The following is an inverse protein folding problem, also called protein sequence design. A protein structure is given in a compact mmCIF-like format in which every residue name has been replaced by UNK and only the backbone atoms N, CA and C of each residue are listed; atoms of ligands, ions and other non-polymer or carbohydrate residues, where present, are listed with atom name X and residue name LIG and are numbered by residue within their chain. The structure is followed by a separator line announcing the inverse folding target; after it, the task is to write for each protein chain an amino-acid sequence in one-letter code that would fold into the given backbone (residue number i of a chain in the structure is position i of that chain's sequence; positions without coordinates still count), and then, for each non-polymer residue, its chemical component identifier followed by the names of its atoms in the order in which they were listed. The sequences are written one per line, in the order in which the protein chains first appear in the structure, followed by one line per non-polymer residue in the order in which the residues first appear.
data_IF_915348134211
#
_entry.id   IF_915348134211
#
_cell.length_a   1.000
_cell.length_b   1.000
_cell.length_c   1.000
_cell.angle_alpha   90.00
_cell.angle_beta   90.00
_cell.angle_gamma   90.00
#
_symmetry.space_group_name_H-M   'P 1'
#
loop_
_entity.id
_entity.type
_entity.pdbx_description
1 polymer ?
#
# COMPACT_ATOMS: atom_id res chain seq x y z
N UNK A 1 8.46 -0.23 1.55
CA UNK A 1 8.41 1.19 2.60
C UNK A 1 6.78 1.52 2.48
N UNK A 2 6.16 0.27 3.11
CA UNK A 2 5.03 0.76 4.20
C UNK A 2 4.68 -0.84 4.64
N UNK A 3 3.97 -0.93 5.90
CA UNK A 3 3.44 -1.62 6.08
C UNK A 3 1.57 -1.49 6.61
N UNK A 4 0.55 -2.43 6.33
CA UNK A 4 -0.90 -1.37 6.48
C UNK A 4 -1.52 -1.93 7.24
N UNK A 5 -2.36 -1.44 8.35
CA UNK A 5 -3.55 -2.06 9.53
C UNK A 5 -4.68 -1.96 8.99
N UNK A 6 -5.87 -2.38 8.80
CA UNK A 6 -7.59 -1.87 8.80
C UNK A 6 -8.22 -2.51 9.76
N UNK A 7 -8.72 -1.62 10.43
CA UNK A 7 -9.88 -2.26 11.11
C UNK A 7 -11.26 -1.74 10.33
N UNK A 8 -11.81 -3.24 9.99
CA UNK A 8 -12.64 -3.36 9.46
C UNK A 8 -13.16 -4.47 8.88
N UNK A 9 -14.32 -4.86 8.93
CA UNK A 9 -15.08 -6.16 8.11
C UNK A 9 -15.27 -5.93 6.77
N UNK A 10 -13.72 -5.79 5.73
CA UNK A 10 -14.51 -6.35 4.64
C UNK A 10 -14.25 -7.32 3.92
N UNK A 11 -14.56 -7.77 2.84
CA UNK A 11 -14.56 -8.87 2.05
C UNK A 11 -13.78 -8.63 0.66
N UNK A 12 -12.79 -9.78 1.05
CA UNK A 12 -12.14 -10.12 0.06
C UNK A 12 -12.56 -10.32 -1.06
N UNK A 13 -12.49 -9.51 -1.40
CA UNK A 13 -12.71 -9.76 -3.67
C UNK A 13 -11.55 -10.50 -3.86
N UNK A 14 -11.95 -11.86 -4.05
CA UNK A 14 -11.11 -13.24 -5.32
C UNK A 14 -11.56 -12.81 -6.57
N UNK A 15 -10.31 -12.43 -7.15
CA UNK A 15 -10.16 -12.20 -8.69
C UNK A 15 -9.79 -10.86 -9.13
N UNK A 16 -8.24 -11.02 -9.69
CA UNK A 16 -8.11 -9.89 -10.50
C UNK A 16 -7.13 -9.05 -10.38
N UNK A 17 -6.28 -8.38 -11.02
CA UNK A 17 -5.54 -7.13 -10.73
C UNK A 17 -6.15 -5.84 -10.76
N UNK A 18 -6.74 -5.21 -9.54
CA UNK A 18 -7.68 -4.17 -9.91
C UNK A 18 -6.81 -2.78 -9.46
N UNK A 19 -7.65 -2.17 -10.27
CA UNK A 19 -7.00 -0.56 -9.77
C UNK A 19 -6.88 0.36 -11.63
N UNK A 20 -6.86 1.22 -11.58
CA UNK A 20 -6.39 2.29 -13.01
C UNK A 20 -4.62 1.81 -13.21
N UNK A 21 -3.82 1.86 -12.17
CA UNK A 21 -2.67 1.55 -12.06
C UNK A 21 -1.94 -0.37 -13.03
N UNK A 22 -3.12 -0.92 -12.41
CA UNK A 22 -2.69 -2.25 -13.01
C UNK A 22 -3.67 -2.36 -14.13
N UNK A 23 -4.48 -1.83 -14.85
CA UNK A 23 -4.74 -1.49 -16.14
C UNK A 23 -3.48 -0.93 -17.33
N UNK A 24 -2.75 0.37 -16.90
CA UNK A 24 -1.73 0.84 -17.01
C UNK A 24 -0.56 -0.37 -17.35
N UNK A 25 -0.30 -1.32 -16.25
CA UNK A 25 0.88 -2.23 -16.47
C UNK A 25 0.50 -2.85 -17.59
N UNK A 26 -1.05 -3.41 -17.66
CA UNK A 26 -1.53 -4.48 -18.79
C UNK A 26 -1.63 -3.80 -20.33
N UNK A 27 -2.07 -3.24 -20.02
CA UNK A 27 -1.46 -2.06 -21.44
C UNK A 27 -0.27 -1.66 -22.05
N UNK A 28 0.71 -1.54 -21.34
CA UNK A 28 2.27 -1.59 -21.58
C UNK A 28 2.87 -2.61 -21.63
N UNK A 29 2.59 -4.03 -20.70
CA UNK A 29 3.00 -5.30 -21.03
C UNK A 29 2.08 -5.76 -22.45
N UNK A 30 1.09 -5.85 -22.92
CA UNK A 30 0.29 -5.68 -24.09
C UNK A 30 0.92 -5.41 -25.26
N UNK A 31 1.54 -3.75 -25.33
CA UNK A 31 2.25 -3.36 -26.29
C UNK A 31 3.53 -3.75 -26.37
N UNK A 32 3.91 -3.99 -25.35
CA UNK A 32 5.75 -4.58 -25.44
C UNK A 32 5.63 -5.57 -26.16
N UNK A 33 4.69 -6.74 -25.73
CA UNK A 33 4.31 -8.05 -26.53
C UNK A 33 3.99 -7.67 -27.88
N UNK A 34 3.03 -6.31 -28.72
CA UNK A 34 2.49 -6.58 -29.86
C UNK A 34 3.45 -5.59 -30.73
N UNK A 35 4.86 -5.16 -30.20
CA UNK A 35 5.96 -4.66 -30.84
C UNK A 35 6.75 -5.90 -31.49
N UNK A 36 6.78 -7.11 -30.66
CA UNK A 36 7.53 -8.87 -31.01
C UNK A 36 6.22 -9.25 -31.87
N UNK A 37 5.42 -8.60 -32.66
CA UNK A 37 4.65 -9.63 -33.19
C UNK A 37 3.64 -10.90 -32.65
N UNK A 38 3.50 -10.72 -31.29
CA UNK A 38 2.90 -11.52 -30.55
C UNK A 38 1.27 -10.55 -30.39
N UNK A 39 0.52 -11.57 -30.67
CA UNK A 39 -1.15 -11.82 -31.07
C UNK A 39 -1.44 -11.17 -29.32
N UNK A 40 -1.90 -9.91 -29.16
CA UNK A 40 -2.89 -9.90 -27.50
C UNK A 40 -3.80 -10.73 -27.80
N UNK A 41 -4.44 -11.64 -28.63
CA UNK A 41 -5.87 -12.26 -28.33
C UNK A 41 -4.81 -13.86 -27.43
N UNK A 42 -3.64 -13.82 -27.75
CA UNK A 42 -3.51 -15.57 -26.89
C UNK A 42 -2.50 -14.96 -26.05
N UNK A 43 -2.40 -13.48 -25.37
CA UNK A 43 -1.88 -13.13 -24.13
C UNK A 43 -3.02 -13.19 -22.87
N UNK A 44 -4.37 -12.69 -23.59
CA UNK A 44 -5.38 -12.81 -22.43
C UNK A 44 -6.07 -13.57 -21.58
N UNK A 45 -5.50 -15.48 -21.65
CA UNK A 45 -5.55 -15.86 -21.04
C UNK A 45 -4.66 -15.93 -19.67
N UNK A 46 -3.16 -15.57 -20.31
CA UNK A 46 -2.27 -15.37 -18.89
C UNK A 46 -2.55 -14.07 -18.51
N UNK A 47 -3.14 -12.98 -18.90
CA UNK A 47 -3.18 -11.81 -18.20
C UNK A 47 -4.58 -11.99 -17.07
N UNK A 48 -5.66 -12.85 -17.47
CA UNK A 48 -6.58 -12.82 -16.69
C UNK A 48 -6.41 -13.88 -15.61
N UNK A 49 -5.35 -14.67 -15.81
CA UNK A 49 -4.82 -15.34 -14.74
C UNK A 49 -3.93 -14.99 -13.69
N UNK A 50 -3.28 -13.80 -13.99
CA UNK A 50 -2.18 -13.06 -13.72
C UNK A 50 -3.09 -12.39 -12.19
N UNK A 51 -2.40 -12.82 -10.61
CA UNK A 51 -2.83 -12.45 -9.74
C UNK A 51 -2.49 -11.59 -9.17
N UNK A 52 -1.40 -10.92 -9.85
CA UNK A 52 -0.63 -9.77 -9.19
C UNK A 52 0.63 -10.93 -8.50
N UNK A 53 1.87 -10.24 -8.52
CA UNK A 53 2.94 -10.45 -7.56
C UNK A 53 2.80 -11.03 -6.00
N UNK A 54 3.48 -11.82 -5.71
CA UNK A 54 3.67 -11.84 -3.68
C UNK A 54 3.87 -11.11 -3.23
N UNK A 55 3.25 -10.07 -2.57
CA UNK A 55 3.76 -9.07 -1.74
C UNK A 55 3.53 -7.81 -2.16
N UNK A 56 2.17 -7.79 -2.79
CA UNK A 56 1.36 -6.41 -3.23
C UNK A 56 -0.20 -6.71 -2.47
N UNK A 57 0.06 -5.89 -1.11
CA UNK A 57 -1.08 -5.61 -0.45
C UNK A 57 -1.62 -7.04 -0.24
N UNK A 58 -0.90 -7.71 0.53
CA UNK A 58 -1.28 -9.35 1.10
C UNK A 58 -2.20 -9.07 2.47
N UNK A 59 -3.40 -9.59 2.68
CA UNK A 59 -3.58 -10.20 3.70
C UNK A 59 -2.92 -11.18 4.50
N UNK A 60 -2.36 -10.56 5.37
CA UNK A 60 -1.27 -11.92 6.45
C UNK A 60 -2.09 -12.02 7.25
N UNK A 61 -2.90 -11.58 8.00
CA UNK A 61 -3.51 -12.06 9.39
C UNK A 61 -4.84 -10.89 9.96
N UNK A 62 -5.85 -11.70 10.84
CA UNK A 62 -6.83 -11.04 11.10
C UNK A 62 -6.85 -11.20 12.48
N UNK A 63 -6.61 -10.39 13.49
CA UNK A 63 -6.58 -10.27 15.17
C UNK A 63 -7.35 -9.28 15.48
N UNK A 64 -7.83 -9.94 17.08
CA UNK A 64 -8.86 -8.76 17.55
C UNK A 64 -9.84 -8.05 16.78
N UNK A 65 -9.82 -8.25 15.46
CA UNK A 65 -11.01 -7.41 14.71
C UNK A 65 -10.08 -6.45 13.58
N UNK A 66 -8.87 -6.37 13.81
CA UNK A 66 -8.13 -6.05 13.04
C UNK A 66 -7.45 -6.76 11.68
N UNK A 67 -7.51 -6.21 10.38
CA UNK A 67 -7.00 -6.68 9.57
C UNK A 67 -5.53 -6.46 8.86
N UNK A 68 -4.54 -7.23 9.17
CA UNK A 68 -3.05 -7.00 8.56
C UNK A 68 -3.00 -7.51 7.07
N UNK A 69 -2.12 -6.29 6.77
CA UNK A 69 -1.49 -5.84 5.48
C UNK A 69 -0.01 -5.89 4.82
N UNK A 70 0.08 -6.65 4.73
CA UNK A 70 2.21 -6.69 4.20
C UNK A 70 2.37 -5.88 2.45
N UNK A 71 2.90 -4.80 2.86
CA UNK A 71 3.38 -4.12 1.34
C UNK A 71 4.33 -3.30 1.82
N UNK A 72 5.42 -4.81 2.30
CA UNK A 72 6.81 -4.14 2.16
C UNK A 72 7.36 -4.28 1.10
N UNK A 73 7.03 -4.60 -0.09
CA UNK A 73 7.15 -4.41 -1.60
C UNK A 73 6.55 -3.47 -2.17
N UNK A 74 6.29 -2.43 -1.70
CA UNK A 74 5.94 -1.06 -2.23
C UNK A 74 6.78 -0.18 -1.25
N UNK A 75 8.04 -0.27 -2.25
CA UNK A 75 9.10 0.05 -2.01
C UNK A 75 8.90 2.15 -2.71
N UNK A 76 7.77 2.02 -3.16
CA UNK A 76 7.84 3.62 -3.55
C UNK A 76 6.74 4.26 -3.47
N UNK A 77 6.64 5.31 -3.72
CA UNK A 77 5.64 6.62 -3.18
C UNK A 77 4.22 6.59 -3.36
N UNK A 78 4.31 6.35 -4.82
CA UNK A 78 2.92 6.13 -5.65
C UNK A 78 2.44 4.76 -5.42
N UNK A 79 2.77 3.78 -4.76
CA UNK A 79 2.60 2.09 -4.42
C UNK A 79 1.94 2.73 -3.06
N UNK A 80 2.78 2.97 -2.33
CA UNK A 80 2.12 3.22 -1.13
C UNK A 80 1.01 4.25 -0.84
N UNK A 81 0.47 5.92 -1.65
CA UNK A 81 -0.33 6.42 -1.80
C UNK A 81 -2.12 5.36 -2.48
N UNK A 82 -1.25 4.79 -3.66
CA UNK A 82 -2.65 3.57 -4.04
C UNK A 82 -2.89 2.96 -2.96
N UNK A 83 -2.04 2.14 -2.52
CA UNK A 83 -2.63 1.63 -1.00
C UNK A 83 -3.48 1.88 -0.01
N UNK A 84 -3.37 2.76 0.44
CA UNK A 84 -3.80 3.93 1.31
C UNK A 84 -4.91 4.31 0.79
N UNK A 85 -5.21 4.69 -0.34
CA UNK A 85 -6.61 4.91 -1.49
C UNK A 85 -7.24 4.11 -1.32
N UNK A 86 -6.96 2.80 -1.57
CA UNK A 86 -7.53 1.52 -2.12
C UNK A 86 -8.12 1.12 -0.69
N UNK A 87 -7.43 1.10 0.63
CA UNK A 87 -7.99 0.74 1.69
C UNK A 87 -9.09 1.63 2.47
N UNK A 88 -8.64 3.03 2.30
CA UNK A 88 -9.29 3.79 3.34
C UNK A 88 -10.85 4.41 2.39
N UNK A 89 -11.00 3.80 1.02
CA UNK A 89 -12.23 4.01 0.42
C UNK A 89 -13.14 2.78 0.56
N UNK A 90 -13.02 1.63 1.42
CA UNK A 90 -13.61 0.36 1.24
C UNK A 90 -14.27 -0.32 2.88
N UNK A 91 -13.96 0.41 3.74
CA UNK A 91 -13.94 -0.50 5.22
C UNK A 91 -13.29 0.69 6.51
N UNK A 92 -13.06 1.50 6.48
CA UNK A 92 -12.44 2.35 7.68
C UNK A 92 -11.59 3.11 7.39
N UNK A 93 -11.29 3.62 8.51
CA UNK A 93 -9.51 4.69 8.66
C UNK A 93 -8.63 3.55 8.79
N UNK A 94 -7.72 3.38 7.80
CA UNK A 94 -6.59 2.71 7.89
C UNK A 94 -5.43 3.26 8.83
N UNK A 95 -4.76 2.38 9.66
CA UNK A 95 -3.63 3.10 10.79
C UNK A 95 -2.26 2.60 9.32
N UNK A 96 -1.01 3.46 9.06
CA UNK A 96 -0.19 3.29 8.15
C UNK A 96 1.03 2.70 9.01
N UNK A 97 2.01 1.93 8.27
CA UNK A 97 3.35 2.26 9.08
C UNK A 97 4.12 2.57 7.89
N UNK A 98 4.86 3.89 7.89
CA UNK A 98 5.68 4.07 6.70
C UNK A 98 7.16 4.39 7.51
N UNK A 99 8.10 4.22 6.45
CA UNK A 99 9.36 3.88 6.80
C UNK A 99 9.97 3.39 5.83
N UNK A 100 11.87 3.35 6.09
CA UNK A 100 13.12 2.26 5.46
C UNK A 100 13.91 2.97 5.29
N UNK A 101 14.32 2.87 3.93
CA UNK A 101 15.33 3.85 3.05
C UNK A 101 14.74 4.16 1.63
N UNK A 102 13.95 5.40 1.85
CA UNK A 102 13.59 5.83 0.58
C UNK A 102 14.12 6.23 -0.82
N UNK A 103 15.79 6.31 -0.68
CA UNK A 103 16.18 6.00 -1.94
C UNK A 103 16.23 7.45 -2.45
N UNK A 104 15.79 8.09 -1.80
CA UNK A 104 15.87 9.85 -1.92
C UNK A 104 14.65 10.29 -2.96
N UNK A 105 13.82 9.38 -2.72
CA UNK A 105 12.00 9.90 -3.55
C UNK A 105 11.72 10.88 -2.53
N UNK A 106 10.65 11.73 -3.31
CA UNK A 106 10.09 12.88 -2.91
C UNK A 106 8.89 12.38 -1.86
N UNK A 107 8.55 12.78 -1.08
CA UNK A 107 7.23 12.12 -0.15
C UNK A 107 6.24 13.16 0.12
N UNK A 108 5.99 13.89 -0.76
CA UNK A 108 5.18 15.39 -0.48
C UNK A 108 3.64 14.50 -1.23
N UNK A 109 4.00 13.51 -2.15
CA UNK A 109 2.51 12.68 -2.51
C UNK A 109 1.61 12.13 -1.12
N UNK A 110 2.24 11.35 -0.20
CA UNK A 110 2.12 10.91 0.96
C UNK A 110 1.14 11.48 1.76
N UNK A 111 1.00 12.73 1.98
CA UNK A 111 0.20 14.13 2.72
C UNK A 111 -1.31 13.96 2.44
N UNK A 112 -1.21 13.95 1.06
CA UNK A 112 -2.90 13.38 1.06
C UNK A 112 -3.90 12.27 1.05
N UNK A 113 -2.75 11.62 0.46
CA UNK A 113 -3.25 9.51 1.22
C UNK A 113 -3.10 9.74 2.49
N UNK A 114 -2.60 10.25 3.21
CA UNK A 114 -2.02 10.23 4.72
C UNK A 114 -3.47 10.91 5.46
N UNK A 115 -3.89 11.79 5.18
CA UNK A 115 -4.72 12.30 5.70
C UNK A 115 -6.48 11.83 5.72
N UNK A 116 -6.45 10.76 4.90
CA UNK A 116 -7.52 9.53 4.96
C UNK A 116 -7.04 8.63 5.97
N UNK A 117 -5.68 8.52 6.32
CA UNK A 117 -5.99 7.53 7.50
C UNK A 117 -6.36 7.80 8.72
N UNK A 118 -6.13 6.82 9.85
CA UNK A 118 -6.75 6.90 11.03
C UNK A 118 -5.14 7.67 11.84
N UNK A 119 -3.91 6.85 11.49
CA UNK A 119 -3.04 7.32 11.91
C UNK A 119 -2.20 6.74 11.47
N UNK A 120 -1.17 7.30 11.15
CA UNK A 120 0.43 7.20 10.02
C UNK A 120 1.66 6.55 11.59
N UNK A 121 2.41 5.71 11.44
CA UNK A 121 3.42 5.45 11.99
C UNK A 121 4.56 5.34 11.46
N UNK A 122 5.51 5.89 12.18
CA UNK A 122 6.87 6.25 11.55
C UNK A 122 7.98 5.52 11.73
N UNK A 123 8.44 4.64 11.04
CA UNK A 123 10.29 3.97 11.54
C UNK A 123 11.29 4.26 10.42
N UNK A 124 12.34 3.86 10.94
CA UNK A 124 13.26 3.89 10.36
C UNK A 124 13.75 4.74 9.61
N UNK A 125 14.84 4.84 9.01
CA UNK A 125 15.91 5.99 8.43
C UNK A 125 15.37 7.08 8.25
N UNK A 126 14.44 6.88 6.97
CA UNK A 126 13.98 7.89 6.42
C UNK A 126 12.36 8.66 7.24
N UNK A 127 11.84 7.66 8.60
CA UNK A 127 10.91 7.88 9.48
C UNK A 127 10.38 10.05 9.34
N UNK A 128 11.91 10.58 9.73
CA UNK A 128 11.99 11.87 10.12
C UNK A 128 11.52 12.61 8.98
N UNK A 129 11.73 12.08 7.41
CA UNK A 129 11.44 12.91 6.04
C UNK A 129 10.48 12.81 5.51
N UNK A 130 9.78 11.75 6.09
CA UNK A 130 8.42 10.89 5.91
C UNK A 130 7.45 12.21 6.72
N UNK A 131 7.98 11.88 7.88
CA UNK A 131 7.18 12.93 8.83
C UNK A 131 7.59 14.78 9.06
N UNK A 132 8.32 14.80 8.20
CA UNK A 132 8.50 16.53 7.77
C UNK A 132 7.90 17.12 6.66
N UNK A 133 7.54 15.50 5.63
CA UNK A 133 6.71 15.84 4.16
C UNK A 133 5.07 15.56 4.36
N UNK A 134 4.65 15.06 5.39
CA UNK A 134 3.14 14.67 5.63
C UNK A 134 2.65 15.49 7.20
N UNK A 135 3.47 16.77 7.15
CA UNK A 135 3.43 17.35 8.72
C UNK A 135 2.04 18.42 8.17
N UNK A 136 1.10 17.90 9.14
CA UNK A 136 -0.06 18.66 9.11
C UNK A 136 -1.13 18.30 8.18
N UNK A 137 -0.88 16.68 8.04
CA UNK A 137 -1.90 16.46 7.42
C UNK A 137 -3.21 16.08 7.74
N UNK A 138 -3.18 16.20 9.36
CA UNK A 138 -4.84 16.19 9.78
C UNK A 138 -5.02 14.34 10.73
N UNK A 139 -4.22 13.74 10.26
CA UNK A 139 -3.69 12.62 11.07
C UNK A 139 -2.97 12.77 12.03
N UNK A 140 -3.29 11.78 12.92
CA UNK A 140 -1.87 11.02 14.18
C UNK A 140 -0.80 11.15 13.90
N UNK A 141 0.46 11.11 14.00
CA UNK A 141 1.64 10.99 13.52
C UNK A 141 2.23 10.53 14.53
N UNK A 142 2.73 9.19 14.36
CA UNK A 142 3.68 8.65 15.57
C UNK A 142 4.74 8.23 15.18
N UNK A 143 5.67 7.88 15.79
CA UNK A 143 6.89 7.49 16.00
C UNK A 143 7.41 6.07 16.48
N UNK A 144 7.96 4.90 15.63
CA UNK A 144 8.48 3.77 16.43
C UNK A 144 9.87 3.73 16.21
N UNK A 145 10.43 3.00 17.27
CA UNK A 145 11.88 2.93 17.30
C UNK A 145 11.90 1.66 16.52
N UNK A 146 11.49 1.02 16.38
CA UNK A 146 11.57 -0.03 15.24
C UNK A 146 10.39 -0.81 14.41
N UNK A 147 10.33 -1.78 14.08
CA UNK A 147 9.12 -2.63 13.23
C UNK A 147 8.51 -3.20 14.33
N UNK A 148 9.14 -3.47 15.44
CA UNK A 148 8.09 -4.50 16.30
C UNK A 148 6.67 -3.37 17.25
N UNK A 149 7.72 -2.60 17.69
CA UNK A 149 7.13 -1.30 17.98
C UNK A 149 6.03 -0.52 17.42
N UNK A 150 7.03 -0.62 15.74
CA UNK A 150 6.04 -0.04 14.93
C UNK A 150 4.28 -0.67 14.68
N UNK A 151 4.42 -2.13 14.56
CA UNK A 151 3.49 -2.79 14.91
C UNK A 151 2.61 -2.90 16.10
N UNK A 152 3.11 -2.95 17.41
CA UNK A 152 2.57 -2.34 18.36
C UNK A 152 1.62 -1.21 18.65
N UNK A 153 2.32 -0.28 18.23
CA UNK A 153 1.52 1.39 18.19
C UNK A 153 0.24 1.03 17.03
N UNK A 154 0.78 0.01 16.08
CA UNK A 154 -0.53 0.83 14.70
C UNK A 154 -1.79 -0.16 15.37
N UNK A 155 -1.38 -1.19 16.11
CA UNK A 155 -2.04 -2.28 16.73
C UNK A 155 -3.07 -1.63 17.62
N UNK A 156 -2.72 -0.81 18.28
CA UNK A 156 -3.40 0.21 19.36
C UNK A 156 -4.05 1.49 18.99
N UNK A 157 -3.75 1.78 18.33
CA UNK A 157 -4.79 3.06 17.34
C UNK A 157 -5.66 2.17 16.13
N UNK A 158 -5.14 0.94 15.98
CA UNK A 158 -6.62 0.54 15.38
C UNK A 158 -7.80 -0.33 15.90
N UNK A 159 -7.33 -0.19 17.46
CA UNK A 159 -8.86 -0.16 18.13
C UNK A 159 -10.21 0.69 18.67
#
# INVERSE_FOLDING_TARGET
MAEHVEAGAGRAQQGGIAGLHNAAHAMAALALCAAIDLAPVSLLPGLRAFKGLPHRVEKIAEIGGVTWYDDSKGTNVGATVAAIDGLAGGAGKVVVILGGDGKGQDFSPLKAAVAKARAAVLVGRDGPRIGAAIAGCGAPVLVAIDMEDAVRIAAREAQ
#
